data_IF_457816991602
#
_entry.id   IF_457816991602
#
_cell.length_a   1.000
_cell.length_b   1.000
_cell.length_c   1.000
_cell.angle_alpha   90.00
_cell.angle_beta   90.00
_cell.angle_gamma   90.00
#
_symmetry.space_group_name_H-M   'P 1'
#
loop_
_entity.id
_entity.type
_entity.pdbx_description
1 polymer ?
#
# COMPACT_ATOMS: atom_id res chain seq x y z
N UNK A 1 3.69 -17.41 6.94
CA UNK A 1 3.84 -16.62 5.50
C UNK A 1 2.30 -16.67 4.94
N UNK A 2 1.26 -16.88 4.93
CA UNK A 2 -0.04 -16.24 4.74
C UNK A 2 -0.42 -15.04 4.79
N UNK A 3 0.34 -14.36 5.52
CA UNK A 3 0.25 -12.35 5.83
C UNK A 3 1.27 -12.20 4.57
N UNK A 4 2.77 -12.51 3.92
CA UNK A 4 2.91 -12.10 2.80
C UNK A 4 2.43 -12.60 1.22
N UNK A 5 2.03 -13.76 1.61
CA UNK A 5 1.13 -14.40 0.22
C UNK A 5 -0.27 -12.81 0.22
N UNK A 6 -0.55 -12.84 1.23
CA UNK A 6 -2.21 -11.78 1.03
C UNK A 6 -1.56 -10.52 0.71
N UNK A 7 -0.51 -9.78 1.15
CA UNK A 7 0.03 -8.67 0.79
C UNK A 7 1.33 -8.96 -0.45
N UNK A 8 1.77 -10.10 -0.93
CA UNK A 8 1.65 -10.09 -2.31
C UNK A 8 1.01 -10.38 -3.31
N UNK A 9 0.09 -10.66 -3.22
CA UNK A 9 -1.36 -10.43 -4.14
C UNK A 9 -2.48 -9.21 -3.93
N UNK A 10 -2.49 -8.34 -2.76
CA UNK A 10 -3.47 -7.20 -2.45
C UNK A 10 -2.86 -6.25 -3.75
N UNK A 11 -3.76 -5.34 -4.99
CA UNK A 11 -3.49 -4.26 -5.64
C UNK A 11 -2.79 -3.68 -4.91
N UNK A 12 -1.78 -3.08 -5.51
CA UNK A 12 -1.29 -2.05 -5.10
C UNK A 12 0.16 -2.08 -4.25
N UNK A 13 0.03 -3.24 -4.12
CA UNK A 13 1.32 -3.46 -2.96
C UNK A 13 2.27 -4.50 -3.40
N UNK A 14 3.57 -4.18 -3.44
CA UNK A 14 4.62 -4.64 -3.63
C UNK A 14 5.72 -5.17 -2.59
N UNK A 15 5.65 -6.53 -2.36
CA UNK A 15 6.25 -6.98 -1.12
C UNK A 15 8.13 -6.67 -1.81
N UNK A 16 8.74 -6.24 -0.55
CA UNK A 16 10.23 -6.56 -0.61
C UNK A 16 10.62 -6.97 0.52
N UNK A 17 10.93 -8.18 0.60
CA UNK A 17 11.25 -9.26 1.99
C UNK A 17 11.86 -10.37 2.04
N UNK A 18 13.21 -9.63 1.40
CA UNK A 18 14.12 -10.83 1.26
C UNK A 18 15.54 -10.61 1.87
N UNK A 19 15.74 -11.18 3.18
CA UNK A 19 16.98 -11.00 4.36
C UNK A 19 18.35 -11.45 3.65
N UNK A 20 18.17 -12.76 2.97
CA UNK A 20 19.37 -13.05 2.34
C UNK A 20 20.14 -11.96 1.59
N UNK A 21 18.98 -10.70 0.64
CA UNK A 21 20.07 -10.09 0.16
C UNK A 21 19.94 -8.83 0.30
N UNK A 22 18.99 -8.27 1.94
CA UNK A 22 19.23 -6.85 2.26
C UNK A 22 17.78 -6.33 1.32
N UNK A 23 16.83 -7.34 0.36
CA UNK A 23 15.80 -6.52 -0.06
C UNK A 23 14.69 -5.89 0.60
N UNK A 24 14.70 -4.61 1.17
CA UNK A 24 13.74 -4.55 1.95
C UNK A 24 13.29 -2.95 1.51
N UNK A 25 12.07 -2.82 1.69
CA UNK A 25 11.96 -1.05 1.46
C UNK A 25 12.77 -0.23 1.79
N UNK A 26 12.56 1.12 1.12
CA UNK A 26 13.39 1.85 1.31
C UNK A 26 12.77 3.58 0.80
N UNK A 27 12.41 4.31 1.77
CA UNK A 27 11.88 6.21 1.55
C UNK A 27 12.21 6.20 -0.04
N UNK A 28 13.83 6.17 -0.36
CA UNK A 28 14.25 7.09 -1.98
C UNK A 28 13.93 6.22 -2.87
N UNK A 29 13.50 4.80 -2.79
CA UNK A 29 13.15 4.37 -4.29
C UNK A 29 11.97 4.27 -3.90
N UNK A 30 11.16 4.72 -3.55
CA UNK A 30 9.15 5.10 -3.24
C UNK A 30 9.36 6.20 -4.09
N UNK A 31 10.22 7.18 -3.66
CA UNK A 31 9.66 8.39 -4.16
C UNK A 31 9.48 8.40 -5.84
N UNK A 32 8.06 8.91 -6.46
CA UNK A 32 8.30 8.95 -8.00
C UNK A 32 7.53 8.04 -8.29
N UNK A 33 6.74 6.52 -7.55
CA UNK A 33 6.12 5.12 -8.02
C UNK A 33 5.20 5.14 -7.48
N UNK A 34 3.82 4.78 -7.35
CA UNK A 34 2.45 4.53 -7.28
C UNK A 34 2.27 3.48 -6.60
N UNK A 35 2.95 2.86 -5.99
CA UNK A 35 2.71 1.43 -5.34
C UNK A 35 3.37 2.20 -4.05
N UNK A 36 2.76 0.98 -3.19
CA UNK A 36 3.12 0.80 -1.46
C UNK A 36 3.97 -0.57 -1.16
N UNK A 37 5.28 -0.26 -1.09
CA UNK A 37 5.89 -1.22 -0.80
C UNK A 37 6.30 -1.60 0.82
N UNK A 38 6.47 -3.03 1.07
CA UNK A 38 5.80 -3.42 2.14
C UNK A 38 7.09 -4.64 1.92
N UNK A 39 7.59 -4.81 3.67
CA UNK A 39 8.78 -5.32 3.97
C UNK A 39 9.36 -6.03 5.30
N UNK A 40 10.19 -6.50 5.18
CA UNK A 40 10.35 -6.71 7.49
C UNK A 40 9.83 -7.39 7.80
N UNK A 41 8.17 -8.00 7.06
CA UNK A 41 7.07 -8.99 7.63
C UNK A 41 7.31 -10.11 8.90
N UNK A 42 7.16 -9.60 9.75
CA UNK A 42 7.12 -11.02 10.81
C UNK A 42 6.10 -11.13 11.86
N UNK A 43 6.32 -12.00 12.69
CA UNK A 43 5.13 -12.36 13.99
C UNK A 43 6.26 -11.38 14.72
N UNK A 44 5.44 -10.64 15.92
CA UNK A 44 5.57 -9.78 16.87
C UNK A 44 6.02 -10.78 17.99
N UNK A 45 7.06 -10.64 18.94
CA UNK A 45 7.25 -10.94 20.00
C UNK A 45 6.82 -10.97 21.16
N UNK A 46 5.77 -9.76 21.50
CA UNK A 46 5.16 -9.35 22.73
C UNK A 46 3.62 -9.62 22.80
N UNK A 47 2.94 -10.23 21.02
CA UNK A 47 1.42 -10.57 21.29
C UNK A 47 1.86 -11.69 20.62
N UNK A 48 0.85 -12.75 20.56
CA UNK A 48 0.55 -13.61 20.16
C UNK A 48 0.33 -13.88 18.77
N UNK A 49 -0.92 -12.25 18.52
CA UNK A 49 -1.64 -12.08 17.11
C UNK A 49 -1.01 -11.09 16.61
N UNK A 50 0.14 -10.39 17.37
CA UNK A 50 0.96 -9.32 16.55
C UNK A 50 1.68 -9.60 14.98
N UNK A 51 1.88 -8.43 14.18
CA UNK A 51 2.39 -8.82 13.02
C UNK A 51 3.46 -7.37 13.26
N UNK A 52 4.56 -7.29 12.69
CA UNK A 52 5.48 -6.34 12.40
C UNK A 52 5.88 -5.88 11.05
N UNK A 53 6.05 -4.94 10.76
CA UNK A 53 6.05 -4.93 9.06
C UNK A 53 6.40 -3.75 9.02
N UNK A 54 7.55 -3.06 7.82
CA UNK A 54 7.91 -2.12 7.50
C UNK A 54 7.26 -1.85 6.18
N UNK A 55 6.68 -0.63 6.15
CA UNK A 55 5.75 0.17 5.04
C UNK A 55 6.03 1.62 4.46
N UNK A 56 6.29 1.55 2.89
CA UNK A 56 7.17 2.93 2.48
C UNK A 56 6.24 3.12 1.05
N UNK A 57 6.07 4.34 1.27
CA UNK A 57 5.37 4.81 -0.23
C UNK A 57 5.51 6.50 -0.46
N UNK A 58 5.29 7.13 -1.49
CA UNK A 58 5.72 8.18 -2.37
C UNK A 58 4.10 8.84 -1.23
N UNK A 59 4.63 10.12 -0.53
CA UNK A 59 3.88 10.72 0.37
C UNK A 59 3.28 11.61 -0.61
N UNK A 60 3.44 12.00 -1.34
CA UNK A 60 2.87 13.25 -2.66
C UNK A 60 2.44 12.62 -3.33
N UNK A 61 2.21 11.21 -3.95
CA UNK A 61 1.56 10.50 -4.80
C UNK A 61 0.34 9.90 -4.42
N UNK A 62 0.98 8.38 -3.72
CA UNK A 62 0.11 7.09 -3.17
C UNK A 62 -0.93 7.92 -1.95
N UNK A 63 0.43 8.86 -1.34
CA UNK A 63 -0.04 9.42 -0.19
C UNK A 63 -1.26 10.65 -0.22
N UNK A 64 -1.00 11.42 -1.74
CA UNK A 64 -2.24 12.49 -1.13
C UNK A 64 -2.76 12.49 -3.09
N UNK A 65 -2.25 12.80 -3.81
CA UNK A 65 -2.59 12.82 -5.67
C UNK A 65 -2.87 11.70 -6.12
N UNK A 66 -2.42 11.03 -6.61
CA UNK A 66 -2.88 9.59 -7.00
C UNK A 66 -4.15 8.78 -6.28
N UNK A 67 -4.02 8.58 -4.70
CA UNK A 67 -5.29 8.37 -4.12
C UNK A 67 -6.30 9.50 -4.08
N UNK A 68 -6.60 10.55 -4.32
CA UNK A 68 -7.57 11.26 -4.92
C UNK A 68 -7.94 10.84 -5.86
N UNK A 69 -7.04 10.71 -7.16
CA UNK A 69 -7.67 10.37 -8.42
C UNK A 69 -8.35 8.86 -8.54
N UNK A 70 -7.79 8.17 -7.77
CA UNK A 70 -8.27 6.49 -8.06
C UNK A 70 -9.56 6.63 -7.13
N UNK A 71 -9.23 7.13 -5.70
CA UNK A 71 -11.33 7.48 -5.39
C UNK A 71 -11.94 8.37 -5.85
N UNK A 72 -11.44 9.57 -6.90
CA UNK A 72 -12.39 9.88 -8.03
C UNK A 72 -12.90 8.56 -9.28
N UNK A 73 -11.94 7.79 -9.61
CA UNK A 73 -12.03 6.82 -10.43
C UNK A 73 -13.13 5.61 -10.02
N UNK A 74 -12.83 5.51 -8.67
CA UNK A 74 -13.58 4.48 -8.00
C UNK A 74 -15.22 4.78 -7.67
N UNK A 75 -15.42 6.05 -7.44
CA UNK A 75 -16.51 6.65 -7.63
C UNK A 75 -17.16 6.59 -9.02
N UNK A 76 -16.59 6.92 -9.68
CA UNK A 76 -17.52 6.69 -11.30
C UNK A 76 -17.49 5.12 -11.23
N UNK A 77 -16.59 4.20 -11.48
CA UNK A 77 -17.11 2.93 -11.00
C UNK A 77 -18.27 2.20 -10.58
N UNK A 78 -18.52 2.98 -9.64
CA UNK A 78 -19.88 2.55 -8.97
C UNK A 78 -20.82 3.94 -9.32
N UNK A 79 -21.15 4.60 -9.91
CA UNK A 79 -21.79 5.63 -10.61
C UNK A 79 -22.14 6.53 -9.51
N UNK A 80 -21.45 6.96 -8.77
CA UNK A 80 -21.11 7.84 -7.02
C UNK A 80 -21.46 9.49 -7.66
N UNK A 81 -21.14 10.00 -8.91
CA UNK A 81 -20.78 10.74 -9.73
C UNK A 81 -22.48 10.99 -10.07
N UNK A 82 -23.31 11.64 -9.57
CA UNK A 82 -24.63 12.15 -10.12
C UNK A 82 -24.40 13.89 -10.38
N UNK A 83 -25.01 14.31 -11.82
CA UNK A 83 -24.62 15.47 -12.32
C UNK A 83 -25.95 16.16 -11.88
N UNK A 84 -26.02 16.77 -10.58
CA UNK A 84 -26.90 17.45 -10.09
C UNK A 84 -27.45 17.56 -8.61
N UNK A 85 -26.60 18.22 -7.87
CA UNK A 85 -26.74 18.77 -6.23
C UNK A 85 -27.61 19.73 -6.46
N UNK A 86 -28.99 19.62 -7.11
CA UNK A 86 -30.18 20.30 -6.13
C UNK A 86 -30.37 19.47 -4.55
N UNK A 87 -30.68 19.82 -3.63
CA UNK A 87 -31.79 20.13 -2.49
C UNK A 87 -32.24 20.93 -3.10
#
# INVERSE_FOLDING_TARGET
DDARRILAQSPGIKLLDDTAISLYPQPWSAAGTDEVFVGRVRRDVSHSNGLVMWVVADNLRKGAALNTVQIAEEMIKREWLHPGGKQ
#
